data_IF_702690211791
#
_entry.id   IF_702690211791
#
_cell.length_a   1.000
_cell.length_b   1.000
_cell.length_c   1.000
_cell.angle_alpha   90.00
_cell.angle_beta   90.00
_cell.angle_gamma   90.00
#
_symmetry.space_group_name_H-M   'P 1'
#
loop_
_entity.id
_entity.type
_entity.pdbx_description
1 polymer ?
#
# COMPACT_ATOMS: atom_id res chain seq x y z
N UNK A 1 0.67 -0.68 17.89
CA UNK A 1 0.73 -0.36 17.46
C UNK A 1 -1.16 -0.42 16.47
N UNK A 2 -1.52 1.07 15.81
CA UNK A 2 -2.60 0.34 15.29
C UNK A 2 -2.86 -0.14 13.81
N UNK A 3 -3.54 -1.22 14.01
CA UNK A 3 -4.19 -1.66 13.09
C UNK A 3 -4.43 -0.90 11.66
N UNK A 4 -3.41 -1.27 10.63
CA UNK A 4 -3.53 -0.82 9.39
C UNK A 4 -3.12 -1.60 8.32
N UNK A 5 -4.05 -2.43 7.44
CA UNK A 5 -3.18 -3.70 6.75
C UNK A 5 -2.90 -3.15 5.33
N UNK A 6 -3.89 -1.78 5.03
CA UNK A 6 -3.36 -1.30 3.99
C UNK A 6 -2.21 -0.10 3.97
N UNK A 7 -0.93 -0.13 4.50
CA UNK A 7 0.05 0.37 5.30
C UNK A 7 -0.80 1.56 6.12
N UNK A 8 0.38 2.81 5.44
CA UNK A 8 0.19 3.89 6.22
C UNK A 8 -0.48 4.95 5.25
N UNK A 9 -0.42 6.09 5.69
CA UNK A 9 -0.82 7.87 4.68
C UNK A 9 0.56 8.12 4.60
N UNK A 10 0.70 8.62 3.80
CA UNK A 10 1.40 9.76 3.12
C UNK A 10 1.42 11.07 2.67
N UNK A 11 1.84 12.51 2.54
CA UNK A 11 1.26 13.27 1.97
C UNK A 11 2.88 14.12 1.59
N UNK A 12 3.35 14.67 0.67
CA UNK A 12 4.43 15.55 0.40
C UNK A 12 3.87 16.87 -0.67
N UNK A 13 4.85 17.96 -0.41
CA UNK A 13 4.30 19.06 -1.48
C UNK A 13 5.61 19.28 -1.54
N UNK A 14 5.63 19.23 -2.82
CA UNK A 14 7.19 20.15 -3.82
C UNK A 14 6.71 21.16 -4.23
N UNK A 15 7.76 21.91 -4.35
CA UNK A 15 7.66 23.17 -5.13
C UNK A 15 7.56 23.23 -6.63
N UNK A 16 7.81 21.90 -7.25
CA UNK A 16 7.63 21.97 -8.73
C UNK A 16 6.72 21.44 -8.93
N UNK A 17 6.31 21.95 -10.38
CA UNK A 17 4.91 21.49 -10.91
C UNK A 17 5.24 20.06 -11.33
N UNK A 18 3.46 20.19 -12.13
CA UNK A 18 2.90 18.93 -12.12
C UNK A 18 3.94 17.95 -13.14
N UNK A 19 4.06 18.58 -14.15
CA UNK A 19 4.54 17.98 -15.31
C UNK A 19 6.03 17.78 -14.43
N UNK A 20 6.95 18.69 -14.19
CA UNK A 20 8.25 17.92 -13.43
C UNK A 20 8.54 17.60 -12.49
N UNK A 21 7.37 17.45 -11.49
CA UNK A 21 7.18 16.03 -10.61
C UNK A 21 7.12 14.87 -11.42
N UNK A 22 5.93 14.84 -12.53
CA UNK A 22 6.18 13.37 -13.06
C UNK A 22 7.55 12.95 -13.86
N UNK A 23 7.96 14.12 -15.01
CA UNK A 23 9.32 14.05 -15.28
C UNK A 23 9.97 13.35 -14.59
N UNK A 24 10.64 13.71 -13.05
CA UNK A 24 11.76 13.72 -12.11
C UNK A 24 11.21 12.35 -12.06
N UNK A 25 10.04 12.13 -11.40
CA UNK A 25 9.71 10.52 -10.46
C UNK A 25 9.88 9.27 -11.94
N UNK A 26 9.87 9.78 -13.17
CA UNK A 26 10.13 8.77 -14.06
C UNK A 26 11.37 8.88 -14.72
N UNK A 27 12.27 9.75 -14.47
CA UNK A 27 13.97 9.34 -14.76
C UNK A 27 14.68 8.79 -13.30
N UNK A 28 13.86 9.54 -12.14
CA UNK A 28 14.54 8.51 -10.98
C UNK A 28 14.02 7.37 -10.75
N UNK A 29 12.97 6.75 -11.62
CA UNK A 29 12.71 4.95 -11.25
C UNK A 29 13.23 4.42 -11.75
N UNK A 30 13.26 2.97 -11.54
CA UNK A 30 13.84 2.02 -12.55
C UNK A 30 12.54 1.59 -13.41
N UNK A 31 13.74 1.09 -14.36
CA UNK A 31 12.77 0.02 -15.39
C UNK A 31 12.07 -0.87 -15.13
N UNK A 32 10.98 -1.39 -14.98
CA UNK A 32 10.28 -2.87 -14.72
C UNK A 32 10.88 -3.90 -15.05
N UNK A 33 11.39 -4.23 -15.54
CA UNK A 33 12.51 -5.51 -16.12
C UNK A 33 13.63 -5.48 -14.86
N UNK A 34 14.17 -4.41 -14.08
CA UNK A 34 15.39 -4.25 -13.62
C UNK A 34 15.34 -5.74 -12.54
N UNK A 35 16.29 -6.43 -12.45
CA UNK A 35 16.71 -7.30 -11.37
C UNK A 35 16.91 -7.18 -10.01
N UNK A 36 17.74 -5.73 -10.37
CA UNK A 36 17.84 -5.33 -9.07
C UNK A 36 16.61 -4.58 -7.63
N UNK A 37 16.12 -5.02 -6.76
CA UNK A 37 15.48 -4.18 -5.80
C UNK A 37 15.26 -2.40 -6.25
N UNK A 38 14.19 -2.14 -5.91
CA UNK A 38 14.05 -0.52 -6.62
C UNK A 38 12.90 0.11 -6.60
N UNK A 39 12.84 1.25 -6.55
CA UNK A 39 11.63 2.35 -6.68
C UNK A 39 11.46 2.25 -7.99
N UNK A 40 10.00 1.49 -8.60
CA UNK A 40 9.74 1.27 -10.16
C UNK A 40 7.85 1.19 -10.07
N UNK A 41 7.49 1.72 -11.22
CA UNK A 41 6.33 1.55 -11.68
C UNK A 41 6.11 2.42 -13.07
N UNK A 42 4.49 2.55 -12.34
CA UNK A 42 4.13 4.03 -13.28
C UNK A 42 3.14 5.31 -12.68
N UNK A 43 3.66 6.33 -13.67
CA UNK A 43 2.47 7.24 -13.03
C UNK A 43 1.72 7.82 -14.95
N UNK A 44 0.17 7.68 -14.29
CA UNK A 44 -0.81 7.89 -15.29
C UNK A 44 -1.64 8.97 -15.10
N UNK A 45 -2.01 9.98 -15.93
CA UNK A 45 -2.27 11.38 -15.65
C UNK A 45 -1.82 11.91 -14.46
N UNK A 46 -2.64 12.24 -13.34
CA UNK A 46 -2.51 12.50 -12.01
C UNK A 46 -2.19 11.32 -10.77
N UNK A 47 -2.06 10.02 -11.06
CA UNK A 47 -1.91 9.13 -10.50
C UNK A 47 -1.01 8.25 -10.64
N UNK A 48 -0.43 7.72 -8.80
CA UNK A 48 1.16 7.19 -9.33
C UNK A 48 1.03 5.80 -8.83
N UNK A 49 1.49 4.62 -9.08
CA UNK A 49 1.67 3.15 -8.64
C UNK A 49 2.73 2.88 -8.93
N UNK A 50 3.50 2.68 -7.19
CA UNK A 50 4.96 2.13 -7.30
C UNK A 50 4.91 1.03 -6.53
N UNK A 51 6.09 -0.08 -6.91
CA UNK A 51 6.31 -0.94 -6.15
C UNK A 51 8.12 -1.33 -6.14
N UNK A 52 8.48 -1.72 -5.14
CA UNK A 52 10.12 -2.47 -4.98
C UNK A 52 10.74 -3.33 -5.74
N UNK A 53 10.09 -4.52 -6.32
CA UNK A 53 10.13 -5.53 -6.87
C UNK A 53 8.99 -6.35 -7.67
N UNK A 54 9.49 -6.84 -8.55
CA UNK A 54 8.54 -8.08 -9.77
C UNK A 54 8.56 -9.42 -8.98
N UNK A 55 9.82 -9.53 -8.59
CA UNK A 55 10.09 -11.16 -8.32
C UNK A 55 9.56 -11.25 -7.51
N UNK A 56 9.85 -10.59 -6.23
CA UNK A 56 9.51 -10.99 -4.64
C UNK A 56 8.19 -10.67 -4.70
N UNK A 57 6.89 -10.92 -5.41
CA UNK A 57 5.62 -10.55 -5.49
C UNK A 57 5.04 -9.31 -4.26
N UNK A 58 5.47 -8.83 -4.44
CA UNK A 58 4.70 -7.40 -3.20
C UNK A 58 4.21 -6.73 -5.11
N UNK A 59 3.23 -6.53 -4.67
CA UNK A 59 1.88 -6.01 -5.26
C UNK A 59 2.22 -4.15 -5.40
N UNK A 60 1.58 -3.48 -6.13
CA UNK A 60 1.27 -1.65 -5.97
C UNK A 60 1.65 -2.14 -4.29
N UNK A 61 2.79 -1.26 -3.51
CA UNK A 61 3.66 -0.59 -2.57
C UNK A 61 2.78 0.58 -2.00
N UNK A 62 2.50 1.31 -3.33
CA UNK A 62 2.52 2.71 -3.39
C UNK A 62 1.79 3.37 -3.94
N UNK A 63 0.42 3.54 -3.61
CA UNK A 63 -0.24 4.37 -4.15
C UNK A 63 -0.73 5.82 -4.00
N UNK A 64 -0.78 6.94 -5.17
CA UNK A 64 -0.51 8.36 -4.55
C UNK A 64 -1.11 9.00 -5.60
N UNK A 65 -1.99 10.66 -5.61
CA UNK A 65 -2.61 11.16 -6.39
C UNK A 65 -1.77 12.53 -6.29
N UNK A 66 -1.57 13.11 -7.37
CA UNK A 66 -0.36 14.26 -7.56
C UNK A 66 -2.00 15.83 -7.57
N UNK A 67 -1.84 16.06 -6.62
CA UNK A 67 -2.72 17.61 -6.74
C UNK A 67 -2.05 18.97 -7.40
N UNK A 68 -2.24 19.53 -7.79
CA UNK A 68 -1.76 20.79 -8.18
C UNK A 68 -2.18 22.05 -7.54
N UNK A 69 -1.62 22.58 -6.80
CA UNK A 69 -1.91 23.81 -5.80
C UNK A 69 -1.72 25.01 -5.97
N UNK A 70 -1.34 25.42 -7.31
CA UNK A 70 -0.94 26.54 -8.47
C UNK A 70 0.55 27.21 -7.73
N UNK A 71 1.06 26.87 -6.91
CA UNK A 71 2.45 27.43 -6.08
C UNK A 71 3.36 25.89 -6.55
N UNK A 72 2.70 24.68 -6.73
CA UNK A 72 3.55 23.66 -7.13
C UNK A 72 2.73 22.67 -6.67
N UNK A 73 2.99 21.09 -6.16
CA UNK A 73 2.29 20.02 -6.45
C UNK A 73 2.56 19.24 -4.99
N UNK A 74 1.26 18.34 -4.68
CA UNK A 74 1.26 17.98 -3.77
C UNK A 74 0.78 16.67 -4.39
N UNK A 75 1.49 15.19 -3.08
CA UNK A 75 1.15 14.21 -3.36
C UNK A 75 0.73 13.66 -2.45
N UNK A 76 -0.58 12.83 -2.27
CA UNK A 76 -1.13 12.74 -1.20
C UNK A 76 -1.63 10.81 -1.39
N UNK A 77 -1.47 10.22 -0.80
CA UNK A 77 -1.82 8.78 -0.94
C UNK A 77 -1.77 7.49 0.20
N UNK A 78 -1.86 6.49 -0.04
CA UNK A 78 -1.10 5.29 0.85
C UNK A 78 0.11 4.10 0.53
N UNK A 79 1.01 4.25 1.29
CA UNK A 79 2.58 3.43 0.85
C UNK A 79 2.12 2.04 2.39
N UNK A 80 2.57 0.82 1.43
CA UNK A 80 2.33 -0.46 2.85
C UNK A 80 3.36 -1.78 1.83
N UNK A 81 3.30 -2.64 2.21
CA UNK A 81 3.98 -4.44 1.94
C UNK A 81 3.72 -4.15 1.00
N UNK A 82 2.39 -4.63 0.20
CA UNK A 82 1.50 -5.31 -0.20
C UNK A 82 -0.39 -4.63 -0.41
N UNK A 83 -0.49 -3.71 -1.15
CA UNK A 83 -1.94 -2.74 -1.02
C UNK A 83 -2.72 -4.25 -1.73
N UNK A 84 -2.34 -4.75 -3.11
CA UNK A 84 -2.95 -5.68 -3.52
C UNK A 84 -3.44 -7.47 -2.68
N UNK A 85 -2.76 -7.34 -2.12
CA UNK A 85 -2.65 -9.14 -1.13
C UNK A 85 -3.68 -8.07 -0.24
N UNK A 86 -3.54 -6.81 0.41
CA UNK A 86 -4.20 -6.72 1.39
C UNK A 86 -5.79 -6.49 1.23
N UNK A 87 -5.85 -5.91 -0.02
CA UNK A 87 -7.65 -5.77 -0.44
C UNK A 87 -7.81 -7.39 -0.92
N UNK A 88 -7.48 -8.19 -1.32
CA UNK A 88 -7.73 -9.62 -1.65
C UNK A 88 -8.31 -10.13 -0.19
N UNK A 89 -7.03 -10.09 0.73
CA UNK A 89 -7.52 -10.33 2.14
C UNK A 89 -8.69 -9.63 2.63
N UNK A 90 -8.77 -8.40 2.43
CA UNK A 90 -10.00 -7.86 2.76
C UNK A 90 -11.55 -8.46 2.47
N UNK A 91 -11.10 -8.51 0.74
CA UNK A 91 -12.35 -8.97 0.31
C UNK A 91 -12.67 -10.57 0.58
N UNK A 92 -12.12 -11.38 0.83
CA UNK A 92 -12.28 -12.85 1.46
C UNK A 92 -12.74 -12.94 2.77
N UNK A 93 -12.19 -11.68 3.64
CA UNK A 93 -13.20 -11.65 4.96
C UNK A 93 -14.38 -11.30 4.95
N UNK A 94 -14.54 -10.32 4.17
CA UNK A 94 -15.95 -9.68 3.86
C UNK A 94 -16.98 -11.19 3.24
N UNK A 95 -16.25 -11.77 2.52
CA UNK A 95 -16.96 -12.92 2.04
C UNK A 95 -17.53 -14.50 3.20
N UNK A 96 -16.51 -14.53 4.23
CA UNK A 96 -16.22 -15.24 5.17
C UNK A 96 -17.74 -15.11 5.93
N UNK A 97 -18.12 -13.94 6.69
CA UNK A 97 -19.54 -13.72 7.26
C UNK A 97 -20.61 -14.50 6.26
N UNK A 98 -20.76 -13.71 4.94
CA UNK A 98 -21.62 -13.89 3.81
C UNK A 98 -22.31 -15.73 3.99
N UNK A 99 -20.96 -16.54 3.37
CA UNK A 99 -21.18 -17.67 3.32
C UNK A 99 -21.18 -18.44 4.85
N UNK A 100 -21.08 -18.03 6.00
CA UNK A 100 -21.69 -18.00 7.32
C UNK A 100 -23.32 -18.26 7.54
N UNK A 101 -23.61 -16.82 6.89
CA UNK A 101 -24.82 -16.59 6.91
C UNK A 101 -26.06 -17.56 6.08
N UNK A 102 -25.32 -17.34 5.02
CA UNK A 102 -25.79 -18.77 3.96
C UNK A 102 -26.10 -19.88 4.23
N UNK A 103 -24.82 -20.64 5.15
CA UNK A 103 -24.97 -21.84 5.41
C UNK A 103 -25.51 -22.07 6.85
N UNK A 104 -26.01 -20.81 7.74
CA UNK A 104 -27.21 -21.51 8.66
C UNK A 104 -28.28 -21.01 8.33
N UNK A 105 -28.57 -19.87 7.23
CA UNK A 105 -29.99 -19.99 6.95
C UNK A 105 -30.32 -21.23 5.98
N UNK A 106 -29.53 -22.09 5.39
CA UNK A 106 -29.49 -23.32 4.72
C UNK A 106 -29.67 -24.66 5.32
N UNK A 107 -29.67 -24.53 7.03
CA UNK A 107 -29.45 -25.21 7.81
C UNK A 107 -27.96 -26.15 7.63
N UNK A 108 -27.50 -25.85 7.18
CA UNK A 108 -26.05 -26.98 6.44
C UNK A 108 -24.84 -26.49 7.13
N UNK A 109 -25.12 -25.95 8.33
CA UNK A 109 -24.00 -25.18 9.17
C UNK A 109 -23.58 -26.59 10.06
N UNK A 110 -22.89 -27.14 10.07
CA UNK A 110 -22.41 -28.51 10.93
C UNK A 110 -21.74 -27.67 11.58
N UNK A 111 -20.93 -28.69 13.45
CA UNK A 111 -20.23 -28.19 14.13
C UNK A 111 -18.83 -27.90 13.58
N UNK A 112 -18.26 -29.16 12.43
CA UNK A 112 -17.49 -29.16 11.75
C UNK A 112 -17.01 -27.85 10.96
N UNK A 113 -18.12 -27.33 10.53
CA UNK A 113 -18.20 -26.27 9.28
C UNK A 113 -18.14 -25.05 9.93
N UNK A 114 -18.64 -24.77 11.42
CA UNK A 114 -18.49 -23.76 12.16
C UNK A 114 -16.93 -23.76 12.43
N UNK A 115 -16.47 -24.72 13.01
CA UNK A 115 -14.94 -24.89 13.52
C UNK A 115 -14.22 -24.30 12.48
N UNK A 116 -14.53 -24.96 11.19
CA UNK A 116 -13.57 -24.23 10.22
C UNK A 116 -13.35 -23.14 9.56
N UNK A 117 -14.86 -22.44 9.57
CA UNK A 117 -15.02 -21.07 9.75
C UNK A 117 -14.21 -20.33 10.51
N UNK A 118 -14.52 -20.39 11.62
CA UNK A 118 -13.56 -20.13 13.46
C UNK A 118 -12.11 -20.03 12.67
N UNK A 119 -11.85 -21.34 12.38
CA UNK A 119 -10.27 -21.11 12.17
C UNK A 119 -9.30 -20.51 11.32
N UNK A 120 -10.68 -20.29 9.63
CA UNK A 120 -10.42 -19.43 8.33
C UNK A 120 -10.47 -17.86 8.86
N UNK A 121 -11.03 -17.35 9.51
CA UNK A 121 -11.53 -16.08 10.16
C UNK A 121 -10.41 -15.83 11.27
N UNK A 122 -9.35 -16.85 12.07
CA UNK A 122 -8.41 -16.51 13.02
C UNK A 122 -7.55 -16.73 12.00
N UNK A 123 -6.96 -17.26 11.03
CA UNK A 123 -5.85 -17.28 9.94
C UNK A 123 -6.23 -15.87 9.31
N UNK A 124 -7.29 -15.43 8.57
CA UNK A 124 -7.28 -13.97 7.95
C UNK A 124 -6.91 -13.09 9.05
N UNK A 125 -7.35 -12.85 10.60
CA UNK A 125 -6.51 -11.85 11.35
C UNK A 125 -5.41 -11.98 11.79
N UNK A 126 -4.71 -13.04 11.34
CA UNK A 126 -3.30 -13.58 11.83
C UNK A 126 -2.83 -12.57 10.36
N UNK A 127 -3.14 -12.76 9.44
CA UNK A 127 -2.37 -12.45 8.19
C UNK A 127 -2.48 -10.78 8.01
N UNK A 128 -3.89 -10.82 8.46
CA UNK A 128 -4.03 -8.87 8.25
C UNK A 128 -2.98 -7.95 9.40
N UNK A 129 -3.18 -8.63 10.52
CA UNK A 129 -2.10 -8.35 11.46
C UNK A 129 -0.67 -8.50 11.29
N UNK A 130 -0.16 -9.42 10.48
CA UNK A 130 1.12 -9.77 9.89
C UNK A 130 1.51 -8.63 8.50
N UNK A 131 0.62 -8.35 7.99
CA UNK A 131 0.79 -7.58 7.25
C UNK A 131 1.04 -6.03 7.08
N UNK A 132 -0.08 -5.97 8.45
CA UNK A 132 0.08 -4.43 9.47
C UNK A 132 1.31 -4.37 10.19
N UNK A 133 1.98 -5.36 10.75
CA UNK A 133 3.55 -5.26 10.85
C UNK A 133 5.05 -4.77 9.73
N UNK A 134 4.70 -5.47 8.73
CA UNK A 134 5.71 -5.50 7.55
C UNK A 134 5.24 -4.15 7.09
N UNK A 135 4.58 -2.90 7.15
CA UNK A 135 3.56 -1.62 6.40
C UNK A 135 4.85 -0.75 6.12
N UNK A 136 6.08 -1.31 7.13
CA UNK A 136 7.48 -0.49 7.14
C UNK A 136 7.75 -0.41 5.43
N UNK A 137 7.77 -1.90 5.02
CA UNK A 137 7.96 -1.82 3.78
C UNK A 137 8.21 -1.01 2.40
N UNK A 138 6.83 -0.32 2.96
CA UNK A 138 6.30 0.75 2.01
C UNK A 138 7.38 2.19 2.05
N UNK A 139 8.21 2.30 2.87
CA UNK A 139 9.22 3.55 3.37
C UNK A 139 9.80 4.10 2.16
N UNK A 140 10.28 3.24 2.05
CA UNK A 140 11.53 2.93 0.68
C UNK A 140 11.06 3.77 -0.38
N UNK A 141 9.48 3.82 -0.59
CA UNK A 141 9.35 4.36 -1.84
C UNK A 141 8.68 6.01 -1.74
N UNK A 142 8.29 6.19 -0.05
CA UNK A 142 8.00 7.42 0.29
C UNK A 142 9.56 8.15 0.59
N UNK A 143 10.08 7.34 0.53
CA UNK A 143 11.59 8.41 0.76
C UNK A 143 12.04 8.67 -0.58
N UNK A 144 11.99 7.20 -1.05
CA UNK A 144 12.18 7.97 -2.83
C UNK A 144 11.38 9.12 -3.49
N UNK A 145 9.97 8.90 -3.45
CA UNK A 145 9.58 10.13 -3.75
C UNK A 145 10.03 11.85 -3.17
N UNK A 146 10.50 11.67 -1.70
CA UNK A 146 10.73 12.72 -0.77
C UNK A 146 11.98 13.18 -1.60
N UNK A 147 12.81 12.70 -1.80
CA UNK A 147 14.20 12.75 -2.22
C UNK A 147 14.58 13.14 -3.30
N UNK A 148 13.55 12.53 -4.27
CA UNK A 148 13.35 13.16 -6.13
C UNK A 148 12.45 14.27 -6.31
N UNK A 149 11.75 14.54 -5.20
CA UNK A 149 11.03 15.88 -5.12
C UNK A 149 11.61 16.69 -4.62
N UNK A 150 12.54 16.92 -3.64
CA UNK A 150 13.11 17.88 -2.76
C UNK A 150 12.14 18.48 -1.73
N UNK A 151 11.31 17.74 -1.65
CA UNK A 151 10.36 17.44 -1.03
C UNK A 151 10.26 17.17 1.27
N UNK A 152 9.60 17.83 1.40
CA UNK A 152 9.21 17.21 3.03
C UNK A 152 8.46 16.46 3.03
N UNK A 153 7.82 14.98 3.17
CA UNK A 153 7.38 13.94 3.06
C UNK A 153 6.56 14.08 4.87
N UNK A 154 5.65 14.72 4.48
CA UNK A 154 4.86 14.01 6.23
C UNK A 154 4.20 12.63 6.05
N UNK A 155 4.70 11.46 7.01
CA UNK A 155 4.23 10.43 6.86
C UNK A 155 4.41 9.98 8.48
N UNK A 156 3.61 8.87 8.68
CA UNK A 156 3.06 8.71 9.99
C UNK A 156 5.02 8.00 10.76
N UNK A 157 5.57 7.81 10.22
CA UNK A 157 6.97 7.27 10.98
C UNK A 157 8.17 7.99 10.24
N UNK A 158 7.62 9.84 10.65
CA UNK A 158 8.46 11.07 10.57
C UNK A 158 9.57 10.73 11.19
N UNK A 159 10.85 10.59 10.69
CA UNK A 159 12.54 11.02 11.06
C UNK A 159 12.50 11.26 12.27
N UNK A 160 13.72 10.34 12.38
CA UNK A 160 14.36 10.52 13.84
C UNK A 160 14.76 12.21 13.32
N UNK A 161 15.03 12.40 14.55
CA UNK A 161 15.61 13.83 14.58
C UNK A 161 17.17 13.80 14.20
N UNK A 162 17.85 13.92 13.55
CA UNK A 162 19.08 13.98 13.32
C UNK A 162 20.01 15.18 13.99
N UNK A 163 20.27 14.20 14.49
CA UNK A 163 21.65 14.61 15.67
C UNK A 163 22.97 15.24 15.34
#
# INVERSE_FOLDING_TARGET
MAFRPLGFGFELKTPLGLAESKSRIRECKQTWYDPSDGPRGFVLGRFICLWNSIVDSQGPMLIGWIHDDGMGCRIAGRSGSDINGMLYLGLVGALLPVIAVGLFRDGRMGLSGAIMLALCAAALILLLWNASRERRAGLALADFLELTLGSNARHEFGRPPVS
#
